data_IF_368001013168
#
_entry.id   IF_368001013168
#
_cell.length_a   1.000
_cell.length_b   1.000
_cell.length_c   1.000
_cell.angle_alpha   90.00
_cell.angle_beta   90.00
_cell.angle_gamma   90.00
#
_symmetry.space_group_name_H-M   'P 1'
#
loop_
_entity.id
_entity.type
_entity.pdbx_description
1 polymer ?
#
# COMPACT_ATOMS: atom_id res chain seq x y z
N UNK A 1 -2.89 12.12 55.63
CA UNK A 1 -4.68 11.28 55.16
C UNK A 1 -4.85 12.55 53.93
N UNK A 2 -4.37 11.87 52.80
CA UNK A 2 -4.64 12.70 51.64
C UNK A 2 -5.45 12.89 50.96
N UNK A 3 -5.46 14.33 50.33
CA UNK A 3 -6.37 15.35 49.85
C UNK A 3 -6.95 14.73 48.35
N UNK A 4 -8.24 14.74 48.57
CA UNK A 4 -9.08 13.82 47.00
C UNK A 4 -10.30 14.53 46.91
N UNK A 5 -9.82 16.12 46.40
CA UNK A 5 -11.01 17.06 45.67
C UNK A 5 -10.64 17.82 44.65
N UNK A 6 -10.07 17.08 43.77
CA UNK A 6 -10.24 17.54 42.36
C UNK A 6 -10.81 16.53 41.38
N UNK A 7 -11.81 16.70 40.82
CA UNK A 7 -12.61 16.21 39.64
C UNK A 7 -13.19 17.28 39.28
N UNK A 8 -12.94 18.07 38.21
CA UNK A 8 -14.07 19.30 37.78
C UNK A 8 -15.16 18.11 36.91
N UNK A 9 -16.13 18.63 37.89
CA UNK A 9 -17.32 18.17 36.91
C UNK A 9 -17.81 19.46 36.07
N UNK A 10 -17.27 19.18 34.70
CA UNK A 10 -18.01 19.95 33.84
C UNK A 10 -18.92 19.54 32.69
N UNK A 11 -19.40 18.41 33.26
CA UNK A 11 -20.56 17.89 31.99
C UNK A 11 -21.38 18.79 31.60
N UNK A 12 -20.60 19.44 30.47
CA UNK A 12 -21.33 20.63 29.66
C UNK A 12 -22.31 19.25 28.88
N UNK A 13 -23.77 19.66 29.63
CA UNK A 13 -24.93 18.81 28.75
C UNK A 13 -24.87 19.65 27.09
N UNK A 14 -24.89 19.39 26.48
CA UNK A 14 -24.82 19.38 25.26
C UNK A 14 -26.06 19.41 24.58
N UNK A 15 -27.03 20.27 24.41
CA UNK A 15 -28.61 19.42 23.71
C UNK A 15 -28.46 19.82 22.83
N UNK A 16 -27.64 19.92 22.02
CA UNK A 16 -27.84 19.38 20.48
C UNK A 16 -27.67 17.90 20.34
N UNK A 17 -28.79 17.18 19.56
CA UNK A 17 -28.40 15.72 19.34
C UNK A 17 -27.45 15.84 17.63
N UNK A 18 -26.58 15.09 18.64
CA UNK A 18 -25.25 14.88 17.80
C UNK A 18 -25.94 13.79 16.25
N UNK A 19 -26.55 13.99 15.40
CA UNK A 19 -26.75 13.21 13.90
C UNK A 19 -25.38 12.87 13.99
N UNK A 20 -25.56 11.52 14.26
CA UNK A 20 -24.01 10.61 14.02
C UNK A 20 -24.39 10.19 12.46
N UNK A 21 -24.56 11.37 10.98
CA UNK A 21 -24.35 10.90 10.43
C UNK A 21 -23.64 9.70 10.06
N UNK A 22 -23.51 8.60 9.41
CA UNK A 22 -22.90 7.23 9.40
C UNK A 22 -21.93 7.13 8.56
N UNK A 23 -20.81 7.94 9.02
CA UNK A 23 -19.96 8.28 7.55
C UNK A 23 -19.41 7.11 6.95
N UNK A 24 -20.01 6.01 7.97
CA UNK A 24 -19.27 4.42 6.60
C UNK A 24 -20.76 4.77 4.97
N UNK A 25 -21.45 4.94 5.37
CA UNK A 25 -22.47 5.09 4.59
C UNK A 25 -22.45 5.81 3.91
N UNK A 26 -22.36 7.17 4.38
CA UNK A 26 -22.04 8.22 3.11
C UNK A 26 -21.05 8.02 2.49
N UNK A 27 -19.97 7.48 3.09
CA UNK A 27 -18.41 6.80 2.20
C UNK A 27 -18.77 6.06 1.42
N UNK A 28 -19.20 4.69 1.42
CA UNK A 28 -19.47 3.86 0.82
C UNK A 28 -20.35 4.33 -0.71
N UNK A 29 -21.20 5.50 -0.71
CA UNK A 29 -21.96 6.05 -1.56
C UNK A 29 -21.27 7.06 -2.11
N UNK A 30 -20.36 7.29 -1.60
CA UNK A 30 -19.83 8.96 -2.11
C UNK A 30 -18.19 7.72 -3.56
N UNK A 31 -17.87 6.75 -2.72
CA UNK A 31 -17.37 5.93 -3.53
C UNK A 31 -17.74 5.02 -4.51
N UNK A 32 -18.76 5.33 -4.51
CA UNK A 32 -19.71 4.55 -6.13
C UNK A 32 -19.91 5.60 -6.77
N UNK A 33 -20.11 6.70 -6.46
CA UNK A 33 -20.14 8.16 -7.47
C UNK A 33 -19.06 8.61 -8.22
N UNK A 34 -18.07 8.53 -6.88
CA UNK A 34 -16.92 9.01 -7.81
C UNK A 34 -16.36 7.79 -8.83
N UNK A 35 -16.55 6.68 -8.69
CA UNK A 35 -16.48 5.88 -9.76
C UNK A 35 -16.94 6.14 -10.88
N UNK A 36 -18.63 6.01 -10.66
CA UNK A 36 -19.70 6.19 -11.84
C UNK A 36 -18.78 8.05 -12.52
N UNK A 37 -18.81 8.68 -12.04
CA UNK A 37 -18.14 10.01 -12.54
C UNK A 37 -17.09 10.09 -13.21
N UNK A 38 -16.08 9.48 -12.53
CA UNK A 38 -14.77 8.98 -13.01
C UNK A 38 -14.81 7.95 -14.77
N UNK A 39 -16.27 7.12 -14.93
CA UNK A 39 -16.23 6.30 -16.05
C UNK A 39 -16.79 7.43 -17.36
N UNK A 40 -15.86 7.30 -18.84
CA UNK A 40 -16.17 8.11 -19.93
C UNK A 40 -17.72 7.55 -20.15
N UNK A 41 -18.44 6.28 -19.71
CA UNK A 41 -20.14 6.33 -19.30
C UNK A 41 -20.44 7.46 -19.04
N UNK A 42 -20.36 8.19 -17.86
CA UNK A 42 -20.98 9.14 -17.72
C UNK A 42 -21.36 10.38 -18.76
N UNK A 43 -20.05 10.43 -19.23
CA UNK A 43 -20.20 12.20 -20.21
C UNK A 43 -20.94 11.33 -20.75
N UNK A 44 -20.76 10.24 -21.71
CA UNK A 44 -21.67 9.99 -22.79
C UNK A 44 -23.65 9.56 -21.83
N UNK A 45 -23.78 9.52 -21.09
CA UNK A 45 -24.92 9.35 -20.69
C UNK A 45 -25.24 10.80 -20.43
N UNK A 46 -24.70 11.57 -20.06
CA UNK A 46 -24.98 13.71 -19.87
C UNK A 46 -25.03 14.41 -20.94
N UNK A 47 -24.52 13.58 -21.89
CA UNK A 47 -24.40 14.43 -23.60
C UNK A 47 -25.61 13.56 -24.09
N UNK A 48 -26.20 12.63 -23.96
CA UNK A 48 -27.70 11.64 -24.61
C UNK A 48 -28.65 12.87 -24.11
N UNK A 49 -28.35 12.87 -22.76
CA UNK A 49 -29.57 13.88 -21.73
C UNK A 49 -29.73 15.10 -22.34
N UNK A 50 -28.61 15.88 -21.96
CA UNK A 50 -28.53 16.98 -23.00
C UNK A 50 -29.30 17.72 -24.36
N UNK A 51 -28.66 16.29 -25.21
CA UNK A 51 -29.06 16.40 -26.43
C UNK A 51 -30.57 15.37 -26.36
N UNK A 52 -31.11 14.63 -25.86
CA UNK A 52 -32.79 14.69 -25.85
C UNK A 52 -33.20 15.41 -25.40
N UNK A 53 -32.76 16.72 -24.22
CA UNK A 53 -33.63 17.62 -23.90
C UNK A 53 -33.57 18.85 -24.86
N UNK A 54 -32.75 19.16 -25.84
CA UNK A 54 -32.52 20.35 -26.71
C UNK A 54 -33.55 19.94 -28.33
N UNK A 55 -33.41 18.40 -27.99
CA UNK A 55 -34.36 17.85 -29.34
C UNK A 55 -36.12 18.34 -28.85
N UNK A 56 -35.83 17.40 -27.55
CA UNK A 56 -38.05 17.69 -26.65
C UNK A 56 -38.32 19.13 -26.69
N UNK A 57 -37.20 20.43 -26.36
CA UNK A 57 -37.65 21.40 -26.10
C UNK A 57 -37.86 22.30 -27.92
N UNK A 58 -37.28 22.17 -28.79
CA UNK A 58 -36.90 22.56 -29.71
C UNK A 58 -38.09 21.77 -30.99
N UNK A 59 -38.25 20.73 -30.46
CA UNK A 59 -39.36 20.25 -31.90
C UNK A 59 -41.14 19.83 -30.81
N UNK A 60 -40.67 19.77 -29.88
CA UNK A 60 -41.84 19.51 -28.88
C UNK A 60 -43.23 20.51 -29.18
N UNK A 61 -44.44 19.66 -28.83
CA UNK A 61 -45.49 20.58 -28.56
C UNK A 61 -44.98 21.67 -27.91
N UNK A 62 -45.95 22.89 -28.46
CA UNK A 62 -45.75 24.61 -28.22
C UNK A 62 -46.35 24.57 -26.36
N UNK A 63 -47.35 23.97 -26.11
CA UNK A 63 -47.88 24.21 -24.65
C UNK A 63 -46.99 23.62 -24.39
N UNK A 64 -46.29 22.87 -24.50
CA UNK A 64 -45.09 21.56 -23.31
C UNK A 64 -43.98 21.56 -23.06
N UNK A 65 -43.15 23.43 -24.29
CA UNK A 65 -41.45 23.76 -24.40
C UNK A 65 -41.33 24.72 -22.85
N UNK A 66 -40.81 24.27 -22.21
CA UNK A 66 -40.83 25.17 -20.89
C UNK A 66 -39.21 25.48 -21.19
N UNK A 67 -38.29 25.35 -22.04
CA UNK A 67 -37.04 25.67 -22.27
C UNK A 67 -36.98 26.12 -23.69
N UNK A 68 -37.55 26.98 -23.88
CA UNK A 68 -37.41 27.08 -24.98
C UNK A 68 -35.95 27.80 -25.60
N UNK A 69 -35.48 27.84 -27.38
CA UNK A 69 -34.28 27.87 -27.58
C UNK A 69 -34.11 28.98 -27.80
N UNK A 70 -35.34 30.07 -27.90
CA UNK A 70 -35.01 31.33 -27.74
C UNK A 70 -34.45 32.30 -27.09
N UNK A 71 -34.51 31.48 -25.69
CA UNK A 71 -33.97 31.53 -24.76
C UNK A 71 -32.50 31.15 -24.10
N UNK A 72 -32.37 30.38 -25.16
CA UNK A 72 -30.54 29.61 -25.17
C UNK A 72 -30.77 28.58 -24.28
N UNK A 73 -32.19 27.93 -23.84
CA UNK A 73 -31.65 26.75 -23.09
C UNK A 73 -31.36 27.15 -21.16
N UNK A 74 -32.39 28.41 -20.86
CA UNK A 74 -31.77 28.89 -19.21
C UNK A 74 -32.28 27.77 -18.65
N UNK A 75 -33.14 27.28 -18.67
CA UNK A 75 -33.13 26.10 -17.50
C UNK A 75 -32.20 24.89 -17.22
N UNK A 76 -31.79 24.58 -18.69
CA UNK A 76 -30.80 23.19 -18.73
C UNK A 76 -29.44 24.14 -18.01
N UNK A 77 -29.24 25.88 -18.42
CA UNK A 77 -28.09 26.09 -18.24
C UNK A 77 -27.96 26.16 -16.53
N UNK A 78 -29.51 26.55 -15.99
CA UNK A 78 -29.70 26.66 -14.28
C UNK A 78 -29.39 25.39 -13.59
N UNK A 79 -29.90 24.32 -14.18
CA UNK A 79 -29.39 23.33 -13.89
C UNK A 79 -28.11 22.28 -13.41
N UNK A 80 -27.13 22.86 -14.93
CA UNK A 80 -25.75 22.28 -15.50
C UNK A 80 -24.98 23.33 -14.19
N UNK A 81 -25.57 24.62 -13.96
CA UNK A 81 -24.64 25.24 -13.39
C UNK A 81 -24.89 24.84 -11.52
N UNK A 82 -26.38 24.47 -11.13
CA UNK A 82 -26.86 23.79 -10.00
C UNK A 82 -25.68 22.46 -9.80
N UNK A 83 -25.56 21.43 -10.84
CA UNK A 83 -24.94 20.71 -10.79
C UNK A 83 -23.37 20.82 -10.57
N UNK A 84 -22.70 21.19 -11.21
CA UNK A 84 -21.52 21.56 -11.21
C UNK A 84 -21.34 22.26 -10.01
N UNK A 85 -21.92 22.66 -9.11
CA UNK A 85 -21.85 23.91 -7.50
C UNK A 85 -21.97 22.58 -6.73
N UNK A 86 -22.97 21.69 -6.61
CA UNK A 86 -23.63 20.34 -5.67
C UNK A 86 -22.17 19.40 -6.01
N UNK A 87 -21.53 18.95 -7.18
CA UNK A 87 -20.21 17.61 -7.64
C UNK A 87 -19.31 18.32 -6.70
N UNK A 88 -18.71 19.77 -7.11
CA UNK A 88 -17.35 20.25 -6.21
C UNK A 88 -17.21 19.87 -4.37
N UNK A 89 -18.30 20.03 -3.71
CA UNK A 89 -18.48 19.07 -2.41
C UNK A 89 -18.52 17.66 -1.87
N UNK A 90 -19.20 17.38 -2.70
CA UNK A 90 -19.43 15.72 -3.18
C UNK A 90 -18.06 15.28 -3.13
N UNK A 91 -17.07 15.46 -4.36
CA UNK A 91 -15.92 15.15 -4.44
C UNK A 91 -14.99 15.58 -4.04
N UNK A 92 -14.75 16.57 -2.79
CA UNK A 92 -14.00 16.80 -1.83
C UNK A 92 -14.08 16.10 -0.84
N UNK A 93 -15.11 15.64 -0.22
CA UNK A 93 -15.49 14.60 0.21
C UNK A 93 -14.86 13.02 0.71
N UNK A 94 -15.31 12.99 -1.33
CA UNK A 94 -14.86 11.86 -1.78
C UNK A 94 -13.33 11.81 -1.84
N UNK A 95 -12.62 12.56 -2.00
CA UNK A 95 -11.09 12.98 -2.17
C UNK A 95 -10.45 12.78 -0.57
N UNK A 96 -11.13 13.42 0.35
CA UNK A 96 -10.92 13.53 1.60
C UNK A 96 -10.33 11.73 2.06
N UNK A 97 -11.08 10.61 1.64
CA UNK A 97 -10.78 9.89 1.62
C UNK A 97 -10.50 9.12 1.28
N UNK A 98 -9.86 9.58 -0.31
CA UNK A 98 -9.02 8.54 -0.91
C UNK A 98 -7.38 8.82 0.35
N UNK A 99 -7.04 10.56 -0.16
CA UNK A 99 -5.87 11.29 0.51
C UNK A 99 -5.58 10.68 1.85
N UNK A 100 -6.58 10.11 2.35
CA UNK A 100 -6.03 9.63 4.07
C UNK A 100 -5.90 7.97 3.78
N UNK A 101 -6.26 7.35 2.89
CA UNK A 101 -6.12 6.08 2.98
C UNK A 101 -4.61 5.74 2.02
N UNK A 102 -4.47 6.79 0.74
CA UNK A 102 -3.35 6.57 0.38
C UNK A 102 -1.82 7.33 1.19
N UNK A 103 -2.26 8.17 2.11
CA UNK A 103 -1.39 8.57 3.29
C UNK A 103 -1.20 7.29 4.46
N UNK A 104 -2.05 6.80 4.83
CA UNK A 104 -1.63 5.10 5.23
C UNK A 104 -0.94 4.56 4.40
N UNK A 105 -1.50 4.08 3.42
CA UNK A 105 -0.51 3.36 2.51
C UNK A 105 0.83 3.74 2.60
N UNK A 106 1.12 5.03 2.58
CA UNK A 106 2.56 5.70 1.76
C UNK A 106 3.21 5.25 3.57
N UNK A 107 2.91 6.02 4.64
CA UNK A 107 2.88 5.59 6.11
C UNK A 107 3.20 3.91 5.76
N UNK A 108 2.67 3.48 5.99
CA UNK A 108 3.34 1.62 6.05
C UNK A 108 4.56 1.06 5.18
N UNK A 109 4.28 1.87 3.69
CA UNK A 109 5.24 1.60 2.59
C UNK A 109 6.62 2.03 3.40
N UNK A 110 6.53 3.45 3.78
CA UNK A 110 8.13 3.83 4.33
C UNK A 110 8.54 2.95 5.51
N UNK A 111 7.78 2.28 6.64
CA UNK A 111 8.00 1.51 8.08
C UNK A 111 8.68 0.17 6.89
N UNK A 112 8.10 -0.46 6.18
CA UNK A 112 8.72 -1.54 5.26
C UNK A 112 9.75 -1.35 5.38
N UNK A 113 9.66 -0.29 4.27
CA UNK A 113 11.06 0.10 3.70
C UNK A 113 12.16 -0.10 5.06
N UNK A 114 11.93 0.82 5.96
CA UNK A 114 12.60 0.84 6.86
C UNK A 114 13.37 -0.75 7.71
N UNK A 115 12.57 -0.69 7.75
CA UNK A 115 13.06 -2.80 8.39
C UNK A 115 13.57 -2.98 7.18
N UNK A 116 13.11 -3.43 5.68
CA UNK A 116 13.67 -3.96 4.78
C UNK A 116 15.36 -3.38 5.14
N UNK A 117 15.88 -2.44 5.02
CA UNK A 117 16.83 -1.58 5.06
C UNK A 117 17.53 -2.18 6.71
N UNK A 118 17.17 -2.15 7.39
CA UNK A 118 17.51 -2.58 8.80
C UNK A 118 17.63 -4.40 8.38
N UNK A 119 17.25 -5.23 7.95
CA UNK A 119 16.95 -6.61 7.77
C UNK A 119 18.36 -7.07 6.80
N UNK A 120 18.41 -5.64 5.50
CA UNK A 120 19.62 -5.90 4.57
C UNK A 120 20.76 -5.48 5.35
N UNK A 121 20.49 -4.83 5.99
CA UNK A 121 22.12 -4.17 7.34
C UNK A 121 22.70 -5.30 7.74
N UNK A 122 21.52 -6.40 8.57
CA UNK A 122 21.62 -7.46 9.63
C UNK A 122 22.55 -8.49 8.80
N UNK A 123 21.60 -8.56 7.39
CA UNK A 123 22.38 -9.81 6.67
C UNK A 123 23.86 -9.44 5.94
N UNK A 124 23.95 -7.92 5.65
CA UNK A 124 24.86 -8.03 4.93
C UNK A 124 26.66 -7.41 6.56
N UNK A 125 25.89 -7.49 7.38
CA UNK A 125 26.76 -7.85 8.68
C UNK A 125 27.18 -9.35 9.08
N UNK A 126 25.67 -10.13 9.20
CA UNK A 126 25.96 -11.57 9.63
C UNK A 126 26.92 -12.38 7.64
N UNK A 127 26.75 -11.85 6.73
CA UNK A 127 27.58 -12.42 5.33
C UNK A 127 28.76 -11.77 5.69
N UNK A 128 29.56 -10.75 6.36
CA UNK A 128 30.46 -10.48 6.69
C UNK A 128 31.69 -11.03 7.71
N UNK A 129 30.63 -11.77 8.29
CA UNK A 129 31.30 -12.35 10.01
C UNK A 129 31.41 -13.71 9.38
N UNK A 130 30.53 -14.68 8.67
CA UNK A 130 30.75 -15.86 7.93
C UNK A 130 31.66 -16.04 6.80
N UNK A 131 31.90 -15.10 6.53
CA UNK A 131 33.45 -14.40 5.36
C UNK A 131 34.39 -14.50 5.98
N UNK A 132 34.40 -13.94 7.23
CA UNK A 132 36.06 -13.93 8.30
C UNK A 132 35.96 -15.23 9.17
N UNK A 133 35.33 -16.12 9.20
CA UNK A 133 34.94 -17.53 9.59
C UNK A 133 35.43 -18.68 8.75
N UNK A 134 34.73 -18.35 7.36
CA UNK A 134 35.15 -19.37 6.48
C UNK A 134 36.70 -19.05 5.82
N UNK A 135 36.84 -18.05 5.87
CA UNK A 135 38.53 -17.22 5.69
C UNK A 135 39.63 -18.26 6.33
N UNK A 136 38.86 -18.11 7.98
CA UNK A 136 39.96 -18.88 8.71
C UNK A 136 40.08 -20.38 8.75
N UNK A 137 38.72 -20.95 8.39
CA UNK A 137 39.15 -22.33 8.18
C UNK A 137 39.45 -23.02 7.08
N UNK A 138 39.37 -21.95 5.83
CA UNK A 138 39.76 -22.14 4.55
C UNK A 138 41.27 -21.97 4.11
N UNK A 139 41.66 -21.67 5.21
CA UNK A 139 43.01 -21.06 5.13
C UNK A 139 44.39 -22.27 4.03
N UNK A 140 44.52 -21.88 2.93
CA UNK A 140 45.26 -23.07 2.20
C UNK A 140 46.16 -23.99 2.91
N UNK A 141 46.91 -22.79 4.11
CA UNK A 141 48.20 -23.75 4.55
C UNK A 141 47.42 -24.97 5.37
N UNK A 142 46.49 -24.44 6.32
CA UNK A 142 45.67 -24.83 7.27
C UNK A 142 45.27 -26.29 6.61
N UNK A 143 44.40 -26.32 5.23
CA UNK A 143 43.92 -27.95 4.28
C UNK A 143 44.94 -28.56 3.99
N UNK A 144 46.33 -27.98 3.60
CA UNK A 144 47.68 -28.57 2.92
C UNK A 144 48.03 -29.41 4.46
N UNK A 145 48.37 -28.84 5.81
CA UNK A 145 48.90 -29.67 6.18
C UNK A 145 48.66 -30.30 7.13
N UNK A 146 46.49 -30.26 6.91
CA UNK A 146 45.78 -31.36 7.23
C UNK A 146 46.06 -32.93 6.08
N UNK A 147 46.18 -32.07 5.35
CA UNK A 147 46.23 -33.44 4.08
C UNK A 147 47.41 -33.93 4.56
N UNK A 148 48.22 -33.28 4.63
CA UNK A 148 49.85 -33.55 4.56
C UNK A 148 49.87 -34.75 6.10
N UNK A 149 49.40 -34.39 7.03
CA UNK A 149 49.29 -34.95 8.36
C UNK A 149 48.28 -36.59 7.91
N UNK A 150 47.31 -36.22 7.40
CA UNK A 150 46.18 -37.42 7.08
C UNK A 150 47.23 -38.45 6.16
N UNK A 151 48.05 -38.18 5.22
CA UNK A 151 48.74 -38.67 4.24
C UNK A 151 49.99 -39.43 5.11
N UNK A 152 50.19 -38.46 5.87
CA UNK A 152 51.55 -39.45 6.66
C UNK A 152 51.47 -40.46 7.61
N UNK A 153 50.18 -39.78 8.14
CA UNK A 153 49.24 -40.98 9.04
C UNK A 153 48.86 -42.74 8.60
N UNK A 154 48.48 -42.14 7.04
CA UNK A 154 48.22 -43.39 6.14
C UNK A 154 49.61 -44.12 5.70
N UNK A 155 50.56 -43.25 5.48
CA UNK A 155 52.22 -44.01 5.49
C UNK A 155 52.26 -44.96 6.49
N UNK A 156 52.57 -44.03 7.46
CA UNK A 156 52.51 -45.20 8.58
C UNK A 156 51.75 -46.20 9.09
N UNK A 157 50.78 -46.15 8.54
CA UNK A 157 49.44 -47.10 8.82
C UNK A 157 50.00 -48.83 7.66
N UNK A 158 50.86 -47.82 6.66
CA UNK A 158 50.88 -48.59 5.36
C UNK A 158 52.09 -49.58 5.43
N UNK A 159 53.09 -48.71 6.29
CA UNK A 159 54.72 -49.22 6.63
C UNK A 159 54.53 -50.09 8.06
N UNK A 160 53.37 -50.24 8.90
CA UNK A 160 53.09 -50.79 9.88
C UNK A 160 52.65 -52.10 9.57
N UNK A 161 51.55 -52.02 8.22
CA UNK A 161 50.74 -52.90 7.50
C UNK A 161 51.40 -54.32 6.86
N UNK A 162 52.72 -53.53 6.46
CA UNK A 162 53.58 -54.75 5.57
C UNK A 162 54.50 -55.86 6.56
N UNK A 163 54.10 -57.13 6.38
CA UNK A 163 54.45 -57.79 6.93
C UNK A 163 56.39 -58.10 6.71
N UNK A 164 57.33 -58.38 7.62
CA UNK A 164 58.42 -58.83 7.29
C UNK A 164 58.07 -60.27 6.36
N UNK A 165 58.47 -59.24 4.84
CA UNK A 165 59.02 -60.36 3.82
C UNK A 165 60.76 -60.68 4.04
N UNK A 166 61.17 -60.95 4.97
CA UNK A 166 62.51 -61.76 4.98
C UNK A 166 61.88 -63.36 4.94
N UNK A 167 62.40 -64.06 4.75
CA UNK A 167 63.49 -64.59 4.62
C UNK A 167 64.19 -65.29 3.27
N UNK A 168 65.74 -65.35 3.66
CA UNK A 168 66.63 -66.64 3.05
C UNK A 168 67.16 -66.06 1.80
N UNK A 169 68.87 -65.50 2.06
CA UNK A 169 69.81 -66.72 1.06
C UNK A 169 71.14 -65.63 1.09
N UNK A 170 72.33 -65.95 1.37
CA UNK A 170 72.99 -67.47 1.52
C UNK A 170 74.24 -67.30 2.16
#
# INVERSE_FOLDING_TARGET
MADRLDTPKTARRSLIPRVRVDQDAVGRATEGIARFLGTPRFLVYLTVFCAAWIIWNSWGPEGLRFDSAEFGFTALTLMLSLQASYAAPLILLAQNRQDDRDRVTAEQDRQRAERNLADTEYLAREMAALRIALSEVATRDFVRSEIRNLLEELEEKSARQAPDDEPADR
#
